data_IF_994060083132
#
_entry.id   IF_994060083132
#
_cell.length_a   1.000
_cell.length_b   1.000
_cell.length_c   1.000
_cell.angle_alpha   90.00
_cell.angle_beta   90.00
_cell.angle_gamma   90.00
#
_symmetry.space_group_name_H-M   'P 1'
#
loop_
_entity.id
_entity.type
_entity.pdbx_description
1 polymer ?
#
# COMPACT_ATOMS: atom_id res chain seq x y z
N UNK A 1 -37.71 18.49 -7.21
CA UNK A 1 -37.70 16.72 -7.35
C UNK A 1 -37.37 16.77 -5.95
N UNK A 2 -37.31 15.97 -4.71
CA UNK A 2 -37.23 15.45 -3.58
C UNK A 2 -36.28 14.48 -3.88
N UNK A 3 -35.08 14.79 -2.93
CA UNK A 3 -33.88 13.69 -2.69
C UNK A 3 -33.84 12.55 -3.08
N UNK A 4 -33.53 11.62 -3.34
CA UNK A 4 -33.66 10.05 -3.06
C UNK A 4 -33.54 10.36 -1.71
N UNK A 5 -34.13 9.52 -0.80
CA UNK A 5 -33.67 8.76 0.61
C UNK A 5 -32.26 8.80 0.94
N UNK A 6 -31.47 9.38 1.70
CA UNK A 6 -29.84 8.98 1.50
C UNK A 6 -29.51 7.69 1.85
N UNK A 7 -30.36 6.78 2.49
CA UNK A 7 -30.41 5.40 1.99
C UNK A 7 -30.06 4.52 1.20
N UNK A 8 -31.36 5.42 0.20
CA UNK A 8 -31.08 4.78 -1.52
C UNK A 8 -29.94 5.11 -2.37
N UNK A 9 -29.41 6.34 -2.29
CA UNK A 9 -27.67 6.99 -2.12
C UNK A 9 -26.90 5.93 -1.86
N UNK A 10 -27.12 5.63 -0.45
CA UNK A 10 -26.21 4.56 0.18
C UNK A 10 -25.49 4.13 -0.26
N UNK A 11 -26.91 2.69 -0.57
CA UNK A 11 -27.00 1.79 -1.42
C UNK A 11 -26.35 1.64 -2.26
N UNK A 12 -26.71 2.31 -3.35
CA UNK A 12 -26.36 2.31 -4.19
C UNK A 12 -24.68 2.93 -4.64
N UNK A 13 -23.70 3.82 -4.40
CA UNK A 13 -22.80 3.80 -3.70
C UNK A 13 -22.23 2.70 -3.50
N UNK A 14 -22.57 1.69 -2.49
CA UNK A 14 -21.95 0.78 -1.97
C UNK A 14 -22.11 -0.72 -3.08
N UNK A 15 -23.04 -0.64 -3.65
CA UNK A 15 -23.17 -1.34 -4.89
C UNK A 15 -22.14 -1.03 -6.16
N UNK A 16 -22.04 0.17 -6.91
CA UNK A 16 -21.02 0.50 -7.16
C UNK A 16 -19.46 0.38 -6.60
N UNK A 17 -18.97 0.78 -5.70
CA UNK A 17 -17.79 0.50 -5.35
C UNK A 17 -17.50 -1.11 -5.26
N UNK A 18 -18.31 -2.13 -5.01
CA UNK A 18 -18.38 -3.53 -4.45
C UNK A 18 -18.38 -3.88 -6.47
N UNK A 19 -18.96 -3.63 -7.49
CA UNK A 19 -18.59 -4.08 -8.46
C UNK A 19 -17.41 -3.42 -8.94
N UNK A 20 -16.75 -2.30 -8.94
CA UNK A 20 -15.28 -1.86 -9.10
C UNK A 20 -14.35 -2.64 -8.60
N UNK A 21 -14.68 -3.28 -7.34
CA UNK A 21 -13.72 -3.73 -6.46
C UNK A 21 -13.59 -4.96 -7.09
N UNK A 22 -14.93 -5.88 -7.12
CA UNK A 22 -14.78 -7.14 -7.76
C UNK A 22 -14.34 -7.31 -9.20
N UNK A 23 -14.22 -6.37 -10.10
CA UNK A 23 -13.78 -6.37 -11.49
C UNK A 23 -12.50 -5.56 -11.04
N UNK A 24 -11.85 -4.99 -10.82
CA UNK A 24 -9.99 -4.74 -10.22
C UNK A 24 -9.83 -6.71 -9.84
N UNK A 25 -10.35 -7.23 -8.78
CA UNK A 25 -9.53 -8.49 -8.17
C UNK A 25 -10.05 -9.30 -9.52
N UNK A 26 -11.17 -9.44 -10.51
CA UNK A 26 -11.11 -10.48 -11.45
C UNK A 26 -9.67 -10.00 -12.48
N UNK A 27 -9.59 -8.87 -12.68
CA UNK A 27 -8.30 -8.19 -13.47
C UNK A 27 -7.02 -8.15 -12.72
N UNK A 28 -6.91 -9.02 -11.28
CA UNK A 28 -5.77 -8.96 -10.36
C UNK A 28 -4.97 -7.62 -10.53
N UNK A 29 -5.91 -6.58 -10.71
CA UNK A 29 -5.39 -5.29 -10.72
C UNK A 29 -4.76 -4.77 -9.33
N UNK A 30 -3.20 -4.38 -9.76
CA UNK A 30 -2.63 -4.14 -8.02
C UNK A 30 -3.34 -2.21 -7.50
N UNK A 31 -3.82 -2.25 -6.16
CA UNK A 31 -3.98 -0.67 -5.76
C UNK A 31 -2.24 -0.04 -5.58
N UNK A 32 -3.16 1.38 -5.52
CA UNK A 32 -1.83 2.64 -5.28
C UNK A 32 -0.82 1.65 -4.17
N UNK A 33 -1.73 1.64 -3.36
CA UNK A 33 -0.75 0.96 -1.95
C UNK A 33 0.41 -0.29 -1.99
N UNK A 34 0.12 -0.97 -3.50
CA UNK A 34 0.44 -2.15 -3.60
C UNK A 34 1.92 -1.86 -4.57
N UNK A 35 1.91 -0.75 -5.57
CA UNK A 35 3.05 -0.22 -6.02
C UNK A 35 4.13 0.58 -4.88
N UNK A 36 3.14 1.73 -3.97
CA UNK A 36 4.20 2.18 -3.57
C UNK A 36 4.39 1.47 -2.47
N UNK A 37 4.48 0.11 -1.83
CA UNK A 37 4.77 -0.86 -1.06
C UNK A 37 6.10 -1.78 -1.58
N UNK A 38 5.88 -2.32 -2.86
CA UNK A 38 6.98 -2.68 -3.62
C UNK A 38 8.01 -2.03 -4.16
N UNK A 39 7.53 -0.79 -4.67
CA UNK A 39 8.61 0.60 -4.97
C UNK A 39 9.38 1.14 -4.00
N UNK A 40 9.03 0.94 -2.88
CA UNK A 40 9.87 1.65 -1.31
C UNK A 40 10.80 0.10 -0.74
N UNK A 41 10.45 -0.66 -1.05
CA UNK A 41 11.23 -2.07 -0.94
C UNK A 41 12.52 -2.36 -1.81
N UNK A 42 12.21 -2.03 -2.88
CA UNK A 42 12.73 -1.59 -4.07
C UNK A 42 14.03 -0.76 -3.91
N UNK A 43 13.73 0.18 -3.98
CA UNK A 43 14.37 1.14 -2.97
C UNK A 43 15.34 1.69 -2.08
N UNK A 44 15.08 0.52 -1.24
CA UNK A 44 15.67 0.50 0.15
C UNK A 44 16.73 -0.90 -0.04
N UNK A 45 16.11 -1.88 -0.68
CA UNK A 45 17.20 -2.80 -0.64
C UNK A 45 18.07 -2.72 -1.58
N UNK A 46 18.09 -2.01 -2.74
CA UNK A 46 18.99 -1.82 -3.87
C UNK A 46 19.97 -0.73 -3.62
N UNK A 47 19.70 0.49 -2.41
CA UNK A 47 20.46 0.95 -2.07
C UNK A 47 21.19 0.44 -0.83
N UNK A 48 20.45 -0.60 -0.21
CA UNK A 48 21.47 -1.47 1.18
C UNK A 48 22.61 -1.96 0.34
N UNK A 49 21.87 -2.87 -0.59
CA UNK A 49 22.42 -4.12 -1.20
C UNK A 49 24.07 -3.19 -2.12
N UNK A 50 24.24 -2.29 -2.59
CA UNK A 50 25.15 -1.51 -3.17
C UNK A 50 26.01 -0.28 -1.85
N UNK A 51 25.75 -0.79 -1.06
CA UNK A 51 26.30 -0.21 0.42
C UNK A 51 25.77 1.64 0.40
N UNK A 52 25.19 1.64 -0.71
CA UNK A 52 24.77 3.22 -1.19
C UNK A 52 24.48 3.75 0.35
N UNK A 53 24.62 4.12 1.32
CA UNK A 53 24.02 4.73 2.91
C UNK A 53 23.66 6.20 3.15
N UNK A 54 24.68 7.01 2.28
CA UNK A 54 24.77 8.33 1.92
C UNK A 54 23.40 8.39 0.95
N UNK A 55 23.07 7.81 0.11
CA UNK A 55 21.92 7.95 -0.33
C UNK A 55 20.23 7.72 -0.10
N UNK A 56 20.46 6.20 0.49
CA UNK A 56 19.54 6.14 1.62
C UNK A 56 19.05 6.78 2.28
N UNK A 57 20.25 7.84 3.30
CA UNK A 57 19.90 8.95 4.57
C UNK A 57 19.38 10.06 3.59
N UNK A 58 19.44 10.39 2.75
CA UNK A 58 18.81 11.48 1.39
C UNK A 58 17.96 11.38 1.20
N UNK A 59 17.31 9.87 0.77
CA UNK A 59 16.14 9.36 0.11
C UNK A 59 14.90 9.45 1.84
N UNK A 60 15.71 9.06 2.54
CA UNK A 60 14.79 8.93 4.22
C UNK A 60 14.14 10.64 4.25
N UNK A 61 15.48 11.61 4.77
CA UNK A 61 15.49 12.99 4.71
C UNK A 61 13.89 13.42 3.90
N UNK A 62 14.07 13.05 2.60
CA UNK A 62 13.00 13.25 1.59
C UNK A 62 11.66 12.75 1.86
N UNK A 63 11.61 11.76 1.99
CA UNK A 63 10.14 10.62 2.62
C UNK A 63 9.76 11.60 4.13
N UNK A 64 10.48 11.51 4.90
CA UNK A 64 10.15 12.13 5.94
C UNK A 64 9.31 13.38 6.24
N UNK A 65 10.62 14.01 5.52
CA UNK A 65 9.98 15.85 5.07
C UNK A 65 8.27 15.60 4.07
N UNK A 66 7.97 15.20 3.18
CA UNK A 66 6.80 14.96 2.89
C UNK A 66 5.79 14.44 3.61
N UNK A 67 5.93 13.61 4.63
CA UNK A 67 5.08 12.76 5.76
C UNK A 67 4.66 13.83 6.75
N UNK A 68 6.11 14.83 7.28
CA UNK A 68 5.70 16.18 7.84
C UNK A 68 4.81 17.08 7.24
N UNK A 69 4.58 17.29 6.03
CA UNK A 69 3.90 18.10 5.30
C UNK A 69 2.34 17.47 5.46
N UNK A 70 2.60 16.43 5.59
CA UNK A 70 0.90 15.72 5.55
C UNK A 70 0.53 15.95 6.94
N UNK A 71 0.92 16.41 7.94
CA UNK A 71 0.86 16.39 9.18
C UNK A 71 1.43 15.51 10.27
N UNK A 72 2.15 14.55 9.86
CA UNK A 72 2.94 13.72 10.38
C UNK A 72 3.81 13.60 11.20
N UNK A 73 3.78 13.34 12.68
CA UNK A 73 5.34 13.94 13.53
C UNK A 73 6.84 13.46 12.61
N UNK A 74 7.56 13.80 13.11
CA UNK A 74 8.60 13.83 12.34
C UNK A 74 9.59 12.50 12.31
N UNK A 75 9.49 12.60 14.07
CA UNK A 75 10.25 11.40 14.46
C UNK A 75 9.70 10.42 14.34
N UNK A 76 8.65 10.09 14.93
CA UNK A 76 7.38 8.86 14.42
C UNK A 76 7.95 8.18 13.01
N UNK A 77 7.74 9.39 12.23
CA UNK A 77 7.99 9.30 10.78
C UNK A 77 9.66 8.44 10.11
N UNK A 78 10.35 9.20 11.48
CA UNK A 78 11.59 8.95 11.04
C UNK A 78 11.82 6.88 11.53
N UNK A 79 11.44 6.67 12.71
CA UNK A 79 11.31 5.35 13.28
C UNK A 79 10.25 4.48 12.51
N UNK A 80 9.48 4.45 12.14
CA UNK A 80 8.76 3.81 11.12
C UNK A 80 9.81 3.93 10.05
N UNK A 81 10.47 4.78 8.97
CA UNK A 81 11.17 4.32 8.23
C UNK A 81 12.64 3.29 8.25
N UNK A 82 12.96 3.67 9.72
CA UNK A 82 14.23 3.41 10.23
C UNK A 82 13.75 1.85 10.01
N UNK A 83 12.58 1.39 10.73
CA UNK A 83 12.08 -0.32 10.93
C UNK A 83 12.00 -0.73 9.63
N UNK A 84 11.61 0.24 8.26
CA UNK A 84 11.62 -0.60 7.03
C UNK A 84 12.93 -0.87 6.21
N UNK A 85 13.77 0.35 7.12
CA UNK A 85 14.85 0.28 6.33
C UNK A 85 16.02 -1.07 7.23
N UNK A 86 15.52 -1.83 9.10
CA UNK A 86 16.13 -3.13 9.21
C UNK A 86 15.48 -4.08 8.61
N UNK A 87 14.01 -4.30 7.75
CA UNK A 87 13.11 -5.13 7.45
C UNK A 87 13.86 -5.31 5.67
N UNK A 88 13.83 -4.68 5.01
CA UNK A 88 14.58 -4.73 3.70
C UNK A 88 15.87 -4.85 3.25
N UNK A 89 16.98 -4.23 4.50
CA UNK A 89 18.29 -4.52 4.03
C UNK A 89 18.76 -5.37 3.58
N UNK A 90 18.17 -6.93 3.75
CA UNK A 90 17.89 -8.58 3.44
C UNK A 90 18.00 -8.66 2.35
N UNK A 91 17.18 -8.31 1.82
CA UNK A 91 16.17 -8.31 0.18
C UNK A 91 15.18 -9.26 0.17
N UNK A 92 14.99 -9.88 1.09
CA UNK A 92 14.05 -10.86 0.86
C UNK A 92 12.60 -10.09 1.24
N UNK A 93 11.93 -10.90 0.20
CA UNK A 93 10.86 -10.47 -0.06
C UNK A 93 9.71 -10.65 0.84
N UNK A 94 9.11 -9.14 1.65
CA UNK A 94 8.40 -9.55 2.26
C UNK A 94 6.63 -9.37 2.29
N UNK A 95 6.77 -9.54 1.08
CA UNK A 95 5.10 -9.74 0.99
C UNK A 95 4.84 -10.91 0.34
N UNK A 96 3.18 -11.04 1.99
CA UNK A 96 2.49 -12.18 1.92
C UNK A 96 1.59 -12.15 0.21
N UNK A 97 1.45 -13.28 -0.53
CA UNK A 97 0.78 -13.33 -0.86
C UNK A 97 -0.83 -13.01 -1.03
N UNK A 98 -1.68 -11.81 -1.56
CA UNK A 98 -3.21 -12.02 -1.35
C UNK A 98 -4.19 -13.27 -1.52
N UNK A 99 -4.95 -13.73 -0.83
CA UNK A 99 -5.76 -14.79 -0.82
C UNK A 99 -6.89 -14.84 -2.10
N UNK A 100 -7.32 -13.76 -2.61
CA UNK A 100 -7.74 -13.99 -4.01
C UNK A 100 -6.60 -13.76 -5.31
N UNK A 101 -5.36 -13.52 -5.07
CA UNK A 101 -4.84 -13.77 -6.51
C UNK A 101 -3.96 -15.12 -6.60
N UNK A 102 -4.41 -15.86 -4.87
CA UNK A 102 -4.35 -17.30 -5.00
C UNK A 102 -4.98 -18.57 -5.14
N UNK A 103 -6.27 -17.82 -4.59
CA UNK A 103 -7.90 -19.14 -5.29
C UNK A 103 -8.79 -17.63 -6.52
N UNK A 104 -8.16 -17.71 -7.44
CA UNK A 104 -8.94 -16.59 -8.49
C UNK A 104 -10.80 -17.13 -8.62
N UNK A 105 -10.98 -18.61 -8.64
CA UNK A 105 -11.90 -19.31 -8.64
C UNK A 105 -12.82 -19.71 -6.96
N UNK A 106 -12.38 -19.39 -5.70
CA UNK A 106 -12.94 -19.81 -4.57
C UNK A 106 -12.52 -19.10 -3.69
N UNK A 107 -13.63 -18.17 -3.62
CA UNK A 107 -14.02 -17.25 -2.16
C UNK A 107 -15.63 -16.37 -1.98
N UNK A 108 -16.38 -17.53 -2.23
CA UNK A 108 -17.37 -17.22 -2.02
C UNK A 108 -18.21 -18.53 -1.48
N UNK A 109 -17.10 -20.04 -0.96
CA UNK A 109 -17.89 -20.45 0.32
C UNK A 109 -16.68 -20.56 1.80
N UNK A 110 -17.70 -19.96 2.74
CA UNK A 110 -16.83 -20.30 4.08
C UNK A 110 -16.51 -19.07 4.95
N UNK A 111 -17.32 -18.42 6.08
CA UNK A 111 -18.11 -19.22 7.10
C UNK A 111 -18.95 -18.18 7.75
#
# INVERSE_FOLDING_TARGET
MPAKSEEIRNRKQRERQQKLRDADRKAKRPGRDDVARTALFMAISAMAAEGAMEALGTFKKRVVRMLVKQGFDEHESRTVFDGLVEKYRDGDWPFRRKPHLLYPDGADQGD
#
